data_IF_350106601122
#
_entry.id   IF_350106601122
#
_cell.length_a   1.000
_cell.length_b   1.000
_cell.length_c   1.000
_cell.angle_alpha   90.00
_cell.angle_beta   90.00
_cell.angle_gamma   90.00
#
_symmetry.space_group_name_H-M   'P 1'
#
loop_
_entity.id
_entity.type
_entity.pdbx_description
1 polymer ?
#
# COMPACT_ATOMS: atom_id res chain seq x y z
N UNK A 1 2.64 -9.48 -2.06
CA UNK A 1 3.12 -8.59 -2.72
C UNK A 1 2.54 -8.71 -4.42
N UNK A 2 1.91 -7.71 -4.39
CA UNK A 2 1.43 -6.81 -5.49
C UNK A 2 2.24 -6.11 -6.43
N UNK A 3 1.43 -5.89 -7.58
CA UNK A 3 2.01 -4.96 -8.48
C UNK A 3 3.34 -3.77 -7.76
N UNK A 4 3.06 -3.14 -6.70
CA UNK A 4 3.09 -1.89 -6.27
C UNK A 4 4.30 -2.46 -5.30
N UNK A 5 4.09 -3.52 -4.38
CA UNK A 5 5.23 -3.90 -3.53
C UNK A 5 6.22 -4.35 -4.12
N UNK A 6 6.12 -5.31 -5.34
CA UNK A 6 7.10 -6.10 -6.09
C UNK A 6 7.84 -4.35 -6.62
N UNK A 7 7.25 -3.55 -7.35
CA UNK A 7 8.24 -2.21 -7.64
C UNK A 7 8.98 -1.83 -6.50
N UNK A 8 8.61 -1.45 -5.19
CA UNK A 8 9.31 -0.91 -4.01
C UNK A 8 10.57 -2.02 -4.08
N UNK A 9 10.16 -3.20 -3.71
CA UNK A 9 10.93 -4.46 -3.32
C UNK A 9 12.23 -4.46 -4.47
N UNK A 10 12.02 -4.28 -5.73
CA UNK A 10 12.99 -4.28 -6.60
C UNK A 10 13.81 -3.12 -6.77
N UNK A 11 13.47 -1.68 -5.90
CA UNK A 11 13.80 -0.20 -5.66
C UNK A 11 15.07 -0.50 -4.55
N UNK A 12 14.19 -1.23 -3.44
CA UNK A 12 14.75 -1.31 -2.06
C UNK A 12 16.13 -2.58 -2.11
N UNK A 13 16.44 -3.44 -3.33
CA UNK A 13 17.00 -4.43 -3.52
C UNK A 13 18.62 -3.43 -3.90
N UNK A 14 18.25 -2.18 -4.49
CA UNK A 14 19.38 -0.89 -5.45
C UNK A 14 20.05 -0.76 -4.31
N UNK A 15 19.24 -0.61 -2.91
CA UNK A 15 20.29 0.13 -1.63
C UNK A 15 20.81 -1.19 -1.04
N UNK A 16 21.16 -2.28 -1.40
CA UNK A 16 21.57 -3.48 -1.10
C UNK A 16 20.43 -3.94 0.71
N UNK A 17 19.03 -3.21 0.65
CA UNK A 17 18.22 -3.85 1.45
C UNK A 17 18.15 -5.44 2.00
N UNK A 18 17.63 -5.81 2.46
CA UNK A 18 17.37 -7.47 2.67
C UNK A 18 15.53 -7.16 2.74
N UNK A 19 15.38 -7.63 2.06
CA UNK A 19 13.89 -7.79 1.77
C UNK A 19 12.76 -8.80 2.17
N UNK A 20 11.89 -8.51 3.49
CA UNK A 20 10.84 -9.34 4.11
C UNK A 20 9.73 -8.78 3.30
N UNK A 21 9.14 -9.84 3.62
CA UNK A 21 7.55 -9.35 2.95
C UNK A 21 6.40 -10.19 3.61
N UNK A 22 5.32 -9.86 4.19
CA UNK A 22 4.23 -10.87 4.76
C UNK A 22 2.86 -10.55 3.61
N UNK A 23 2.23 -11.91 2.78
CA UNK A 23 1.36 -11.46 2.77
C UNK A 23 0.07 -12.24 2.50
N UNK A 24 -1.09 -12.30 2.69
CA UNK A 24 -2.22 -13.76 3.07
C UNK A 24 -1.68 -14.84 2.13
N UNK A 25 -1.22 -15.06 1.06
CA UNK A 25 -0.86 -15.93 0.18
C UNK A 25 0.47 -15.49 -0.04
N UNK A 26 1.23 -16.45 -0.23
CA UNK A 26 2.83 -16.54 -0.74
C UNK A 26 2.87 -17.00 -2.09
N UNK A 27 3.96 -15.91 -2.72
CA UNK A 27 3.86 -15.90 -4.02
C UNK A 27 5.03 -17.34 -4.18
N UNK A 28 4.81 -17.68 -5.58
CA UNK A 28 5.74 -18.51 -6.21
C UNK A 28 6.99 -18.61 -5.55
N UNK A 29 7.81 -19.45 -5.06
CA UNK A 29 9.10 -19.78 -4.31
C UNK A 29 10.57 -19.37 -5.50
N UNK A 30 9.44 -19.61 -6.95
CA UNK A 30 10.55 -19.43 -8.03
C UNK A 30 10.69 -18.03 -8.01
N UNK A 31 9.42 -17.48 -8.32
CA UNK A 31 9.48 -15.36 -7.70
C UNK A 31 10.12 -14.88 -6.74
N UNK A 32 10.36 -15.71 -5.72
CA UNK A 32 10.81 -15.47 -4.11
C UNK A 32 12.25 -14.90 -4.55
N UNK A 33 12.94 -16.17 -5.48
CA UNK A 33 14.26 -16.88 -5.66
C UNK A 33 14.73 -15.24 -6.60
N UNK A 34 13.71 -15.22 -7.63
CA UNK A 34 14.24 -14.27 -8.44
C UNK A 34 14.49 -12.87 -8.29
N UNK A 35 13.43 -12.50 -7.34
CA UNK A 35 13.18 -11.56 -6.44
C UNK A 35 14.26 -10.94 -5.47
N UNK A 36 14.72 -12.04 -4.73
CA UNK A 36 16.00 -12.31 -3.80
C UNK A 36 14.72 -11.64 -2.19
N UNK A 37 13.26 -11.96 -2.08
CA UNK A 37 12.82 -11.67 -0.95
C UNK A 37 12.41 -12.94 0.08
N UNK A 38 11.97 -12.50 0.91
CA UNK A 38 11.75 -13.56 2.15
C UNK A 38 10.40 -13.48 2.63
N UNK A 39 9.45 -15.01 2.62
CA UNK A 39 8.26 -14.67 3.10
C UNK A 39 8.06 -15.11 4.91
N UNK A 40 8.11 -14.13 5.83
CA UNK A 40 7.67 -14.04 7.04
C UNK A 40 6.22 -14.01 7.26
N UNK A 41 6.18 -14.37 8.76
CA UNK A 41 4.69 -14.08 9.26
C UNK A 41 4.80 -12.20 9.87
N UNK A 42 3.48 -11.76 9.70
CA UNK A 42 3.62 -9.98 10.05
C UNK A 42 4.11 -9.96 11.21
N UNK A 43 4.43 -10.59 12.14
CA UNK A 43 4.98 -10.54 13.60
C UNK A 43 6.61 -10.30 13.39
N UNK A 44 6.97 -11.38 12.40
CA UNK A 44 8.21 -11.22 12.54
C UNK A 44 8.89 -10.29 11.37
N UNK A 45 8.04 -9.67 10.03
CA UNK A 45 7.99 -8.63 9.54
C UNK A 45 8.30 -7.39 10.30
N UNK A 46 7.54 -7.32 11.30
CA UNK A 46 7.62 -5.65 12.09
C UNK A 46 8.49 -5.81 13.47
N UNK A 47 9.18 -7.00 13.59
CA UNK A 47 10.07 -6.38 14.42
C UNK A 47 11.66 -7.09 14.08
N UNK A 48 11.57 -7.24 12.68
CA UNK A 48 12.93 -7.36 11.86
C UNK A 48 13.14 -6.32 11.19
N UNK A 49 12.18 -5.93 10.68
CA UNK A 49 12.17 -4.32 9.67
C UNK A 49 12.86 -2.85 10.02
N UNK A 50 13.42 -2.50 9.28
CA UNK A 50 13.80 -0.54 9.46
C UNK A 50 12.71 -0.04 8.58
N UNK A 51 12.41 -0.76 7.64
CA UNK A 51 11.27 0.24 7.14
C UNK A 51 10.03 -0.96 7.07
N UNK A 52 9.30 -0.05 6.88
CA UNK A 52 7.78 -1.05 6.70
C UNK A 52 6.96 -0.32 5.70
N UNK A 53 6.77 -1.04 4.80
CA UNK A 53 5.83 -0.83 3.57
C UNK A 53 4.18 -1.09 3.36
N UNK A 54 3.60 -0.61 3.28
CA UNK A 54 2.12 -0.91 3.47
C UNK A 54 1.90 -1.07 1.63
N UNK A 55 1.40 -1.74 1.85
CA UNK A 55 0.82 -2.32 0.26
C UNK A 55 -0.04 -2.86 -0.02
N UNK A 56 -1.12 -3.10 0.90
CA UNK A 56 -1.90 -3.70 0.48
C UNK A 56 -3.41 -3.11 0.33
N UNK A 57 -4.54 -3.73 -0.20
CA UNK A 57 -6.03 -3.03 -0.62
C UNK A 57 -7.19 -2.93 1.01
N UNK A 58 -7.75 -2.08 1.11
CA UNK A 58 -8.48 -2.03 1.99
C UNK A 58 -9.68 -2.86 2.56
N UNK A 59 -9.81 -3.78 2.75
CA UNK A 59 -10.87 -4.99 3.12
C UNK A 59 -11.02 -5.03 4.55
N UNK A 60 -12.26 -6.09 5.05
CA UNK A 60 -12.46 -5.65 6.52
C UNK A 60 -11.47 -6.66 7.24
N UNK A 61 -10.37 -7.32 6.74
CA UNK A 61 -9.16 -8.31 7.24
C UNK A 61 -8.19 -7.25 7.21
N UNK A 62 -7.63 -6.28 6.54
CA UNK A 62 -6.95 -4.92 6.73
C UNK A 62 -7.17 -3.82 7.41
N UNK A 63 -8.19 -3.63 7.25
CA UNK A 63 -8.83 -2.63 8.33
C UNK A 63 -7.95 -2.64 9.63
N UNK A 64 -7.57 -1.63 10.35
CA UNK A 64 -6.56 -1.37 11.03
C UNK A 64 -5.55 -2.66 11.22
N UNK A 65 -5.21 -3.09 10.06
CA UNK A 65 -4.29 -4.28 9.76
C UNK A 65 -2.73 -3.81 10.83
N UNK A 66 -2.35 -2.65 10.95
CA UNK A 66 -1.55 -2.00 12.08
C UNK A 66 -2.39 -0.74 13.26
N UNK A 67 -2.66 -1.73 14.07
CA UNK A 67 -2.80 -1.02 15.28
C UNK A 67 -1.87 -1.19 16.57
N UNK A 68 -2.33 -1.09 17.54
CA UNK A 68 -1.57 -0.59 18.87
C UNK A 68 -0.84 -2.09 18.80
N UNK A 69 -0.87 -3.19 18.82
CA UNK A 69 -0.37 -4.33 19.40
C UNK A 69 0.99 -4.52 18.37
N UNK A 70 0.76 -4.36 17.12
CA UNK A 70 1.50 -3.94 16.16
C UNK A 70 2.43 -3.09 15.45
N UNK A 71 2.37 -1.81 16.25
CA UNK A 71 2.87 -0.83 16.33
C UNK A 71 3.83 -1.28 17.65
N UNK A 72 3.18 -1.99 18.49
CA UNK A 72 4.17 -2.02 20.15
C UNK A 72 5.58 -3.07 19.66
N UNK A 73 5.42 -3.97 18.61
CA UNK A 73 6.64 -4.39 18.51
C UNK A 73 7.68 -4.42 17.31
N UNK A 74 7.26 -3.08 16.88
CA UNK A 74 8.27 -2.44 16.05
C UNK A 74 9.57 -2.24 16.58
N UNK A 75 10.53 -1.82 15.87
CA UNK A 75 11.97 -1.40 16.09
C UNK A 75 11.94 0.04 16.98
N UNK A 76 12.26 0.68 17.57
CA UNK A 76 12.42 1.83 18.00
C UNK A 76 12.70 3.15 16.78
N UNK A 77 13.72 2.76 16.18
CA UNK A 77 13.90 3.01 15.01
C UNK A 77 13.59 3.10 13.58
N UNK A 78 12.47 1.94 13.67
CA UNK A 78 11.71 1.99 12.49
C UNK A 78 10.58 2.79 11.75
N UNK A 79 10.37 3.16 10.46
CA UNK A 79 9.57 3.69 9.85
C UNK A 79 8.43 2.98 9.69
N UNK A 80 7.48 3.73 9.03
CA UNK A 80 6.43 3.17 8.48
C UNK A 80 5.55 4.27 7.54
N UNK A 81 5.59 2.92 6.56
CA UNK A 81 5.52 3.91 4.97
C UNK A 81 3.46 3.32 4.89
N UNK A 82 2.65 4.43 4.84
CA UNK A 82 1.72 4.31 4.40
C UNK A 82 1.41 4.96 2.84
N UNK A 83 1.31 4.19 1.70
CA UNK A 83 0.48 4.63 0.43
C UNK A 83 0.03 3.75 -0.45
N UNK A 84 -0.91 2.99 0.05
CA UNK A 84 -2.24 2.43 0.20
C UNK A 84 -3.22 3.05 0.50
N UNK A 85 -4.12 2.91 2.07
CA UNK A 85 -5.06 3.48 2.25
C UNK A 85 -4.98 3.77 3.88
N UNK A 86 -5.55 4.30 3.97
CA UNK A 86 -5.38 5.56 5.62
C UNK A 86 -6.14 4.31 6.93
N UNK A 87 -7.28 3.74 5.75
CA UNK A 87 -7.75 2.62 7.04
C UNK A 87 -7.23 1.64 7.45
N UNK A 88 -6.05 1.17 7.05
CA UNK A 88 -5.22 0.31 7.19
C UNK A 88 -4.68 0.07 8.20
N UNK A 89 -4.21 1.45 9.25
CA UNK A 89 -3.86 1.87 10.19
C UNK A 89 -4.59 2.37 11.11
N UNK A 90 -4.61 2.02 12.61
CA UNK A 90 -5.08 2.77 13.24
C UNK A 90 -4.43 3.95 13.79
N UNK A 91 -4.64 5.47 13.11
CA UNK A 91 -3.90 6.17 13.06
C UNK A 91 -3.99 7.17 14.71
N UNK A 92 -5.19 6.81 15.32
CA UNK A 92 -4.69 7.07 16.98
C UNK A 92 -3.89 6.32 17.09
N UNK A 93 -3.65 5.58 17.51
CA UNK A 93 -2.33 4.50 18.11
C UNK A 93 -1.36 4.97 17.69
N UNK A 94 -1.01 5.12 16.46
CA UNK A 94 0.09 5.83 15.37
C UNK A 94 0.34 7.32 15.93
N UNK A 95 -0.21 8.43 16.30
CA UNK A 95 -0.40 9.31 16.96
C UNK A 95 0.58 9.52 18.56
N UNK A 96 -0.39 8.22 18.92
CA UNK A 96 0.07 7.96 20.59
C UNK A 96 1.63 7.88 20.58
N UNK A 97 2.11 6.67 19.03
CA UNK A 97 3.48 5.75 19.35
C UNK A 97 4.62 6.32 19.06
N UNK A 98 4.28 7.54 18.05
CA UNK A 98 4.78 8.44 17.47
C UNK A 98 5.36 9.88 18.50
N UNK A 99 4.11 10.13 19.28
CA UNK A 99 4.24 11.59 20.39
C UNK A 99 5.36 10.76 20.86
N UNK A 100 4.85 9.14 21.26
CA UNK A 100 6.08 8.87 23.01
C UNK A 100 7.56 8.39 21.96
N UNK A 101 7.51 8.31 20.80
CA UNK A 101 9.12 8.42 20.35
C UNK A 101 9.22 6.65 20.09
N UNK A 102 8.09 6.01 20.31
CA UNK A 102 8.52 4.37 20.55
C UNK A 102 9.08 3.49 18.73
N UNK A 103 8.63 4.86 18.08
CA UNK A 103 8.99 4.25 16.45
C UNK A 103 10.21 4.91 15.88
N UNK A 104 10.76 5.09 14.98
CA UNK A 104 11.61 6.27 14.27
C UNK A 104 10.79 7.41 13.52
N UNK A 105 9.70 6.85 12.85
CA UNK A 105 8.87 7.65 12.28
C UNK A 105 7.76 6.86 11.32
N UNK A 106 7.06 8.13 10.83
CA UNK A 106 5.81 7.62 9.89
C UNK A 106 5.62 8.51 8.40
N UNK A 107 5.74 8.32 7.31
CA UNK A 107 5.39 8.62 5.93
C UNK A 107 4.06 7.92 5.30
N UNK A 108 3.23 9.07 5.31
CA UNK A 108 1.57 9.06 5.41
C UNK A 108 1.17 9.87 4.08
N UNK A 109 1.05 9.66 3.03
CA UNK A 109 0.72 9.71 1.60
C UNK A 109 -1.28 9.83 1.81
N UNK A 110 -1.62 9.20 2.51
CA UNK A 110 -2.99 8.34 2.62
C UNK A 110 -3.22 8.77 4.26
N UNK A 111 -4.85 8.74 4.68
CA UNK A 111 -5.01 9.33 5.70
C UNK A 111 -6.78 8.12 5.79
N UNK A 112 -6.68 8.10 7.46
CA UNK A 112 -8.10 7.35 7.93
C UNK A 112 -9.45 7.83 7.27
N UNK A 113 -9.43 9.63 7.62
CA UNK A 113 -10.32 10.13 7.20
C UNK A 113 -10.54 10.93 6.81
N UNK A 114 -9.76 10.78 5.32
CA UNK A 114 -9.55 12.02 4.44
C UNK A 114 -11.19 12.85 3.82
N UNK A 115 -10.81 14.08 3.57
CA UNK A 115 -9.66 15.12 3.75
C UNK A 115 -9.15 15.02 4.88
N UNK A 116 -9.65 14.97 6.35
CA UNK A 116 -9.17 15.00 7.62
C UNK A 116 -8.22 14.16 8.09
N UNK A 117 -7.41 15.35 8.66
CA UNK A 117 -6.23 14.61 9.25
C UNK A 117 -6.74 13.87 11.02
N UNK A 118 -6.03 13.01 10.94
CA UNK A 118 -5.93 12.61 12.47
C UNK A 118 -5.60 13.86 13.47
N UNK A 119 -6.31 14.19 14.31
CA UNK A 119 -5.72 15.11 15.49
C UNK A 119 -4.55 14.71 16.17
N UNK A 120 -3.46 15.87 16.07
CA UNK A 120 -2.63 15.53 16.63
C UNK A 120 -1.16 15.04 15.39
N UNK A 121 -1.63 14.40 14.30
CA UNK A 121 -0.62 14.37 13.20
C UNK A 121 0.78 15.56 12.66
N UNK A 122 -0.15 16.64 12.86
CA UNK A 122 0.15 17.82 12.29
C UNK A 122 1.45 18.45 13.13
N UNK A 123 1.44 17.98 14.45
CA UNK A 123 2.15 18.66 15.31
C UNK A 123 3.20 17.84 15.80
N UNK A 124 3.38 16.81 14.94
CA UNK A 124 4.55 16.28 15.08
C UNK A 124 5.44 16.07 13.81
N UNK A 125 7.19 16.23 14.70
CA UNK A 125 8.11 16.29 13.85
C UNK A 125 8.96 15.27 13.15
N UNK A 126 8.12 13.93 13.56
CA UNK A 126 9.10 12.59 13.00
C UNK A 126 8.12 11.79 11.95
N UNK A 127 7.16 12.54 11.16
CA UNK A 127 6.04 12.53 10.19
C UNK A 127 6.02 13.00 9.33
N UNK A 128 6.02 12.29 7.98
CA UNK A 128 5.80 13.11 7.04
C UNK A 128 4.43 12.77 6.16
N UNK A 129 4.56 13.70 6.05
CA UNK A 129 2.22 14.33 5.56
C UNK A 129 2.44 14.15 4.12
N UNK A 130 1.53 13.98 2.83
CA UNK A 130 1.56 14.28 1.74
C UNK A 130 0.34 13.98 1.50
N UNK A 131 -0.28 15.06 0.37
CA UNK A 131 -1.70 14.78 0.59
C UNK A 131 -2.13 14.25 -1.21
N UNK A 132 -2.02 12.64 -0.68
CA UNK A 132 -2.55 11.46 -1.52
C UNK A 132 -1.95 11.63 -3.41
N UNK A 133 -0.93 11.94 -3.31
CA UNK A 133 0.29 12.53 -4.70
C UNK A 133 0.73 11.22 -5.08
N UNK A 134 0.80 10.15 -4.57
CA UNK A 134 1.35 8.45 -4.77
C UNK A 134 1.29 8.31 -6.57
N UNK A 135 0.33 9.20 -7.25
CA UNK A 135 -0.79 9.11 -8.27
C UNK A 135 -0.18 10.80 -9.31
N UNK A 136 0.49 11.31 -8.83
CA UNK A 136 0.24 12.61 -8.94
C UNK A 136 1.22 13.31 -9.86
N UNK A 137 1.65 12.26 -10.37
CA UNK A 137 2.65 12.96 -11.86
C UNK A 137 1.85 13.49 -12.63
N UNK A 138 2.47 14.54 -13.75
CA UNK A 138 1.23 14.72 -15.19
C UNK A 138 1.37 13.49 -15.71
N UNK A 139 2.75 12.60 -16.25
CA UNK A 139 2.89 11.52 -17.13
C UNK A 139 1.33 10.43 -16.31
N UNK A 140 1.76 10.26 -15.56
CA UNK A 140 0.59 9.15 -15.06
C UNK A 140 -0.77 10.16 -14.64
N UNK A 141 -1.29 11.12 -14.59
CA UNK A 141 -2.62 11.64 -15.32
C UNK A 141 -3.01 11.65 -15.92
N UNK A 142 -2.11 11.75 -17.35
CA UNK A 142 -2.40 11.50 -18.62
C UNK A 142 -2.69 10.42 -18.87
N UNK A 143 -1.93 9.30 -18.19
CA UNK A 143 -2.39 8.12 -18.50
C UNK A 143 -3.47 7.56 -18.26
N UNK A 144 -3.91 7.73 -16.74
CA UNK A 144 -5.26 7.53 -16.32
C UNK A 144 -6.05 8.21 -17.11
N UNK A 145 -6.05 9.64 -17.46
CA UNK A 145 -7.19 9.82 -18.47
C UNK A 145 -7.18 9.26 -19.94
N UNK A 146 -6.31 8.91 -20.49
CA UNK A 146 -6.20 8.33 -21.68
C UNK A 146 -6.93 6.97 -21.74
N UNK A 147 -6.39 6.22 -20.80
CA UNK A 147 -7.19 5.34 -20.67
C UNK A 147 -8.58 5.12 -20.00
N UNK A 148 -9.14 5.80 -19.28
CA UNK A 148 -10.66 5.84 -18.97
C UNK A 148 -11.18 6.46 -20.32
N UNK A 149 -11.06 7.23 -21.21
CA UNK A 149 -11.00 7.76 -22.48
C UNK A 149 -11.68 6.44 -23.22
N UNK A 150 -10.27 5.61 -23.65
CA UNK A 150 -10.16 4.67 -24.22
C UNK A 150 -10.76 3.66 -24.33
N UNK A 151 -11.35 3.32 -23.00
CA UNK A 151 -12.28 2.49 -22.19
C UNK A 151 -13.95 2.72 -22.59
N UNK A 152 -14.30 4.08 -22.67
CA UNK A 152 -15.63 4.57 -22.98
C UNK A 152 -15.56 4.47 -23.87
N UNK A 153 -15.24 4.83 -24.78
CA UNK A 153 -14.91 4.68 -26.40
C UNK A 153 -15.41 3.34 -26.76
N UNK A 154 -14.47 2.68 -26.60
CA UNK A 154 -14.91 0.81 -26.89
C UNK A 154 -16.32 0.67 -26.31
N UNK A 155 -16.92 1.07 -25.33
CA UNK A 155 -18.06 0.65 -24.60
C UNK A 155 -19.45 1.30 -25.45
N UNK A 156 -18.91 2.70 -25.54
CA UNK A 156 -19.80 3.20 -26.70
C UNK A 156 -19.76 2.61 -28.36
N UNK A 157 -19.04 2.20 -28.60
CA UNK A 157 -18.95 1.57 -30.28
C UNK A 157 -19.28 0.34 -30.06
N UNK A 158 -19.82 -0.76 -28.65
CA UNK A 158 -20.64 -1.71 -28.35
C UNK A 158 -18.90 -2.68 -28.49
N UNK A 159 -17.50 -2.45 -28.34
CA UNK A 159 -16.59 -3.30 -28.02
C UNK A 159 -16.26 -3.42 -26.52
N UNK A 160 -15.34 -4.63 -26.58
CA UNK A 160 -14.92 -4.84 -25.27
C UNK A 160 -14.15 -4.00 -24.59
N UNK A 161 -14.41 -3.24 -23.70
CA UNK A 161 -13.04 -1.99 -22.77
C UNK A 161 -11.82 -2.94 -22.81
N UNK A 162 -10.29 -2.46 -23.16
CA UNK A 162 -9.87 -3.09 -22.73
C UNK A 162 -9.29 -3.24 -21.39
N UNK A 163 -9.59 -2.71 -20.54
CA UNK A 163 -8.94 -2.72 -18.97
C UNK A 163 -10.67 -3.63 -18.10
N UNK A 164 -11.22 -3.61 -19.11
CA UNK A 164 -12.59 -4.64 -17.95
C UNK A 164 -12.33 -5.12 -16.76
N UNK A 165 -12.97 -4.63 -15.65
CA UNK A 165 -13.08 -4.86 -14.05
C UNK A 165 -13.35 -6.55 -13.95
N UNK A 166 -14.72 -6.80 -14.62
CA UNK A 166 -15.71 -8.42 -14.47
C UNK A 166 -15.64 -8.89 -16.14
N UNK A 167 -15.09 -9.81 -16.24
CA UNK A 167 -15.03 -9.80 -18.07
C UNK A 167 -15.85 -11.40 -17.88
N UNK A 168 -16.45 -11.43 -16.66
CA UNK A 168 -17.67 -13.05 -16.70
C UNK A 168 -18.79 -12.03 -17.39
N UNK A 169 -19.08 -10.77 -17.19
CA UNK A 169 -20.12 -10.53 -17.60
C UNK A 169 -20.63 -10.75 -19.71
N UNK A 170 -19.65 -10.80 -20.22
CA UNK A 170 -19.63 -11.12 -21.44
C UNK A 170 -20.13 -12.56 -21.82
N UNK A 171 -20.09 -13.45 -20.79
CA UNK A 171 -20.89 -14.64 -20.80
C UNK A 171 -21.94 -14.87 -20.86
N UNK A 172 -22.66 -13.88 -19.95
CA UNK A 172 -24.13 -13.52 -19.89
C UNK A 172 -24.76 -12.51 -21.31
N UNK A 173 -23.74 -11.78 -21.48
CA UNK A 173 -24.54 -11.26 -23.06
C UNK A 173 -24.51 -12.04 -24.25
N UNK A 174 -23.92 -13.19 -24.24
CA UNK A 174 -24.06 -14.27 -25.28
C UNK A 174 -25.01 -15.00 -25.28
N UNK A 175 -25.84 -14.55 -24.03
CA UNK A 175 -26.84 -15.69 -23.71
C UNK A 175 -28.40 -14.97 -23.94
N UNK A 176 -28.44 -13.65 -24.90
CA UNK A 176 -29.69 -12.62 -24.93
C UNK A 176 -29.37 -12.73 -26.38
#
# INVERSE_FOLDING_TARGET
MGKIGKAVAVRARAFDMRILYHNRKRIALKEEKTMRVEYVDLKTLLKESDFISLNVPLTEETKHLIGRNELSVMKPTAFLINTSRGPVIDEKALVEVLRARKIGGAGLDVYENEPSLTPGLTQLDNVILLPHVGSGTLETRMKIGTLAVENLIAGLEGRIPPNLVNPEILKMRSSL
#
